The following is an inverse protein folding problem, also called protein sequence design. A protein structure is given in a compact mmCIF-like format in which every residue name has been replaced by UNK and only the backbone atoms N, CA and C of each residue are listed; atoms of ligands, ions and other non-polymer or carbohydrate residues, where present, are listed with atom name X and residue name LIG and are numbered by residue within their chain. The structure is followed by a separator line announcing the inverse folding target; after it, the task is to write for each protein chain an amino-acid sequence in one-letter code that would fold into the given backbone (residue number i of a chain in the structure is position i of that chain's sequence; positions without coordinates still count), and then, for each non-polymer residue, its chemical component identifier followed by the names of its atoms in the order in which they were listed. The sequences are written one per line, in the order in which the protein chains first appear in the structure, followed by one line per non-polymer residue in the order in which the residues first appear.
data_IF_218060708409
#
_entry.id   IF_218060708409
#
_cell.length_a   1.000
_cell.length_b   1.000
_cell.length_c   1.000
_cell.angle_alpha   90.00
_cell.angle_beta   90.00
_cell.angle_gamma   90.00
#
_symmetry.space_group_name_H-M   'P 1'
#
loop_
_entity.id
_entity.type
_entity.pdbx_description
1 polymer ?
#
# COMPACT_ATOMS: atom_id res chain seq x y z
N UNK A 1 25.92 37.07 -57.83
CA UNK A 1 25.14 36.37 -57.40
C UNK A 1 25.26 35.66 -55.47
N UNK A 2 24.59 35.92 -55.22
CA UNK A 2 24.47 35.52 -53.63
C UNK A 2 24.15 34.40 -53.77
N UNK A 3 25.04 33.45 -52.82
CA UNK A 3 24.82 31.85 -52.08
C UNK A 3 23.67 32.29 -51.30
N UNK A 4 22.29 31.35 -51.47
CA UNK A 4 21.64 31.03 -50.08
C UNK A 4 22.64 30.04 -49.54
N UNK A 5 22.99 30.34 -48.10
CA UNK A 5 23.23 29.00 -47.49
C UNK A 5 22.08 28.65 -46.34
N UNK A 6 21.16 27.28 -46.96
CA UNK A 6 20.54 26.91 -46.11
C UNK A 6 21.03 25.63 -45.01
N UNK A 7 20.54 26.63 -43.74
CA UNK A 7 21.19 25.93 -42.06
C UNK A 7 19.69 24.98 -42.05
N UNK A 8 20.28 23.41 -42.37
CA UNK A 8 18.96 22.73 -41.63
C UNK A 8 19.21 22.49 -40.26
N UNK A 9 17.89 22.78 -39.37
CA UNK A 9 17.95 22.44 -38.08
C UNK A 9 17.46 20.93 -38.13
N UNK A 10 19.04 20.67 -36.97
CA UNK A 10 18.13 19.15 -36.86
C UNK A 10 17.47 18.91 -35.36
N UNK A 11 16.56 19.15 -35.52
CA UNK A 11 15.35 18.17 -34.07
C UNK A 11 15.97 16.81 -33.77
N UNK A 12 17.35 17.01 -33.06
CA UNK A 12 17.54 15.83 -31.75
C UNK A 12 16.03 15.73 -30.81
N UNK A 13 15.34 14.67 -30.93
CA UNK A 13 14.26 14.41 -30.40
C UNK A 13 15.14 13.00 -29.10
N UNK A 14 15.25 13.99 -28.10
CA UNK A 14 16.10 13.30 -27.04
C UNK A 14 14.82 12.60 -26.06
N UNK A 15 15.22 10.52 -27.20
CA UNK A 15 14.24 9.83 -26.46
C UNK A 15 14.27 9.98 -25.00
N UNK A 16 14.12 10.28 -23.69
CA UNK A 16 13.82 10.36 -22.21
C UNK A 16 13.30 8.86 -21.99
N UNK A 17 14.31 7.87 -21.58
CA UNK A 17 13.68 6.85 -20.83
C UNK A 17 12.93 7.41 -19.62
N UNK A 18 11.76 7.23 -19.84
CA UNK A 18 10.79 7.36 -18.86
C UNK A 18 11.58 6.83 -17.38
N UNK A 19 12.02 6.99 -16.47
CA UNK A 19 12.60 6.86 -15.50
C UNK A 19 11.47 5.66 -14.24
N UNK A 20 11.25 5.06 -13.95
CA UNK A 20 10.06 4.64 -13.00
C UNK A 20 10.03 5.21 -11.86
N UNK A 21 9.12 5.97 -11.35
CA UNK A 21 9.27 7.11 -10.26
C UNK A 21 9.79 5.95 -9.12
N UNK A 22 10.21 6.93 -8.25
CA UNK A 22 10.67 6.17 -6.55
C UNK A 22 10.04 6.62 -5.76
N UNK A 23 9.67 4.91 -5.16
CA UNK A 23 7.73 5.19 -4.50
C UNK A 23 8.48 4.39 -3.21
N UNK A 24 7.55 4.30 -2.47
CA UNK A 24 8.02 3.25 -1.47
C UNK A 24 5.93 3.14 -1.18
N UNK A 25 5.66 1.82 -0.68
CA UNK A 25 4.37 1.54 -0.17
C UNK A 25 3.23 2.45 -1.16
N UNK A 26 3.30 2.17 -2.32
CA UNK A 26 2.48 2.51 -3.88
C UNK A 26 0.90 1.66 -3.69
N UNK A 27 -0.39 2.69 -3.53
CA UNK A 27 -1.47 2.63 -4.43
C UNK A 27 -2.07 3.36 -5.44
N UNK A 28 -2.61 2.36 -5.98
CA UNK A 28 -3.35 2.86 -7.40
C UNK A 28 -4.94 3.17 -7.34
N UNK A 29 -5.29 3.76 -7.86
CA UNK A 29 -7.03 4.28 -8.57
C UNK A 29 -6.74 4.67 -9.92
N UNK A 30 -8.31 4.60 -10.23
CA UNK A 30 -8.46 5.00 -11.54
C UNK A 30 -9.61 6.05 -11.73
N UNK A 31 -9.68 7.13 -12.56
CA UNK A 31 -10.79 8.38 -12.20
C UNK A 31 -10.43 9.01 -13.83
N UNK A 32 -11.68 8.90 -14.48
CA UNK A 32 -11.72 9.39 -15.57
C UNK A 32 -10.70 8.92 -16.97
N UNK A 33 -10.03 7.78 -16.89
CA UNK A 33 -8.62 7.68 -17.50
C UNK A 33 -7.74 8.20 -17.45
N UNK A 34 -7.65 8.56 -16.00
CA UNK A 34 -6.12 8.84 -15.00
C UNK A 34 -6.10 7.87 -14.32
N UNK A 35 -5.03 7.19 -14.19
CA UNK A 35 -4.09 6.45 -13.31
C UNK A 35 -3.46 7.53 -12.27
N UNK A 36 -4.05 7.46 -10.93
CA UNK A 36 -3.45 8.13 -9.77
C UNK A 36 -2.87 7.05 -8.89
N UNK A 37 -1.50 7.36 -8.56
CA UNK A 37 -0.65 6.70 -7.37
C UNK A 37 -0.50 7.68 -6.51
N UNK A 38 -0.75 6.81 -5.56
CA UNK A 38 -0.04 7.29 -3.70
C UNK A 38 0.97 6.46 -3.04
N UNK A 39 1.93 7.13 -2.88
CA UNK A 39 2.70 5.96 -1.92
C UNK A 39 3.35 7.41 -0.69
N UNK A 40 3.90 6.42 -0.09
CA UNK A 40 4.79 6.75 1.53
C UNK A 40 5.79 7.99 0.79
N UNK A 41 5.89 9.35 1.52
CA UNK A 41 6.36 10.41 1.74
C UNK A 41 6.02 11.51 1.96
N UNK A 42 6.66 12.88 1.84
CA UNK A 42 6.15 13.83 2.43
C UNK A 42 4.75 14.72 2.38
N UNK A 43 3.79 14.19 3.05
CA UNK A 43 2.15 14.55 3.18
C UNK A 43 1.46 13.47 2.06
N UNK A 44 2.51 12.24 1.71
CA UNK A 44 1.73 11.61 0.93
C UNK A 44 1.94 11.87 -0.51
N UNK A 45 2.66 11.43 -1.44
CA UNK A 45 3.07 11.56 -2.70
C UNK A 45 2.31 10.91 -3.51
N UNK A 46 2.22 11.98 -4.85
CA UNK A 46 1.06 11.52 -5.87
C UNK A 46 1.68 11.87 -7.28
N UNK A 47 1.24 10.63 -8.15
CA UNK A 47 1.37 10.47 -9.33
C UNK A 47 0.37 10.67 -9.93
N UNK A 48 0.27 10.95 -11.20
CA UNK A 48 -0.85 10.42 -12.43
C UNK A 48 -0.44 10.24 -13.48
N UNK A 49 -0.78 9.46 -13.92
CA UNK A 49 -0.60 8.27 -15.86
C UNK A 49 -1.37 8.36 -16.21
N UNK A 50 -1.67 8.63 -17.84
CA UNK A 50 -2.19 7.71 -18.38
C UNK A 50 -2.18 6.53 -18.81
N UNK A 51 -1.22 5.54 -18.73
CA UNK A 51 -0.34 4.32 -19.82
C UNK A 51 -0.09 3.80 -18.12
N UNK A 52 0.21 4.12 -17.12
CA UNK A 52 0.90 3.31 -16.17
C UNK A 52 2.71 3.07 -16.40
N UNK A 53 2.91 3.69 -17.61
CA UNK A 53 4.21 3.59 -17.16
C UNK A 53 5.05 5.19 -17.29
N UNK A 54 4.14 6.28 -17.97
CA UNK A 54 4.80 7.60 -17.65
C UNK A 54 3.88 8.05 -17.06
N UNK A 55 4.83 8.38 -16.13
CA UNK A 55 4.04 9.48 -14.53
C UNK A 55 4.43 10.68 -14.51
N UNK A 56 3.62 11.34 -14.03
CA UNK A 56 3.59 13.17 -13.55
C UNK A 56 3.55 13.15 -12.13
N UNK A 57 4.81 13.63 -11.39
CA UNK A 57 4.61 14.19 -10.35
C UNK A 57 3.00 15.27 -10.09
N UNK A 58 2.52 15.07 -9.77
CA UNK A 58 1.34 15.84 -8.31
C UNK A 58 1.72 16.21 -7.39
N UNK A 59 0.52 17.33 -6.75
CA UNK A 59 0.52 18.02 -5.69
C UNK A 59 0.34 16.71 -4.50
N UNK A 60 1.44 16.54 -3.74
CA UNK A 60 0.70 15.98 -2.11
C UNK A 60 -0.16 16.24 -1.79
N UNK A 61 -0.77 15.14 -1.31
CA UNK A 61 -1.99 15.12 -0.28
C UNK A 61 -1.90 16.11 0.86
N UNK A 62 -1.31 16.34 1.29
CA UNK A 62 -1.29 17.04 2.34
C UNK A 62 -0.02 18.20 2.46
N UNK A 63 -0.05 19.50 2.26
CA UNK A 63 0.98 20.59 1.60
C UNK A 63 1.66 20.70 3.09
N UNK A 64 0.61 20.63 4.62
CA UNK A 64 1.03 20.59 6.09
C UNK A 64 0.60 19.01 6.93
N UNK A 65 1.41 18.53 7.96
CA UNK A 65 0.90 17.24 8.76
C UNK A 65 -0.43 17.75 9.68
N UNK A 66 -1.15 16.67 9.38
CA UNK A 66 -2.21 16.34 9.65
C UNK A 66 -2.22 17.63 11.12
N UNK A 67 -3.20 17.82 11.67
CA UNK A 67 -3.15 18.84 13.56
C UNK A 67 -2.83 17.83 14.27
N UNK A 68 -3.11 16.74 14.34
CA UNK A 68 -3.37 15.46 15.71
C UNK A 68 -1.54 14.58 15.64
N UNK A 69 -1.32 14.70 13.95
CA UNK A 69 0.15 14.22 14.15
C UNK A 69 1.30 13.90 15.25
N UNK A 70 1.41 15.36 15.88
CA UNK A 70 2.79 15.73 16.69
C UNK A 70 1.47 15.21 18.45
N UNK A 71 0.24 14.81 18.66
CA UNK A 71 -0.35 14.32 19.42
C UNK A 71 0.20 12.22 19.82
N UNK A 72 0.39 11.60 18.58
CA UNK A 72 0.58 10.50 18.14
C UNK A 72 2.14 10.37 18.14
N UNK A 73 2.99 10.99 17.24
CA UNK A 73 4.65 11.35 17.11
C UNK A 73 5.00 12.44 17.64
N UNK A 74 5.26 12.69 18.25
CA UNK A 74 6.01 14.28 18.91
C UNK A 74 7.23 14.52 17.93
N UNK A 75 6.47 15.87 17.27
CA UNK A 75 7.83 16.79 16.44
C UNK A 75 7.47 15.73 15.05
N UNK A 76 6.77 15.82 14.77
CA UNK A 76 6.48 14.70 13.80
C UNK A 76 6.61 15.42 12.34
N UNK A 77 7.65 14.94 11.31
CA UNK A 77 8.30 15.80 10.62
C UNK A 77 7.23 15.79 8.94
N UNK A 78 5.59 15.12 9.01
CA UNK A 78 5.02 15.39 7.89
C UNK A 78 5.16 14.20 6.75
N UNK A 79 6.24 13.34 7.29
CA UNK A 79 6.42 12.01 6.48
C UNK A 79 5.48 11.28 6.64
N UNK A 80 4.59 10.87 5.84
CA UNK A 80 3.61 10.11 5.89
C UNK A 80 3.23 8.47 5.14
N UNK A 81 3.25 7.85 5.81
CA UNK A 81 3.16 6.23 5.38
C UNK A 81 1.80 5.38 4.73
N UNK A 82 2.29 4.54 3.62
CA UNK A 82 1.49 3.74 3.20
C UNK A 82 0.17 3.74 3.35
N UNK A 83 -0.49 4.40 1.89
CA UNK A 83 -1.86 4.68 1.94
C UNK A 83 -2.72 4.07 1.52
N UNK A 84 -3.81 4.09 1.69
CA UNK A 84 -4.76 3.15 0.68
C UNK A 84 -5.96 4.23 -0.14
N UNK A 85 -6.34 3.74 -1.09
CA UNK A 85 -7.32 4.90 -1.58
C UNK A 85 -8.30 4.04 -2.04
N UNK A 86 -9.88 4.32 -1.70
CA UNK A 86 -11.12 3.46 -2.21
C UNK A 86 -11.63 4.65 -2.78
N UNK A 87 -12.99 4.40 -3.56
CA UNK A 87 -13.80 5.20 -3.98
C UNK A 87 -14.93 4.42 -3.76
N UNK A 88 -16.18 5.55 -2.49
CA UNK A 88 -17.21 4.99 -2.09
C UNK A 88 -18.33 6.36 -2.18
N UNK A 89 -19.33 5.77 -2.67
CA UNK A 89 -20.55 7.35 -2.70
C UNK A 89 -20.02 8.68 -3.25
N UNK A 90 -19.34 8.65 -3.99
CA UNK A 90 -18.87 9.82 -4.80
C UNK A 90 -17.53 10.65 -4.12
N UNK A 91 -16.81 9.86 -3.32
CA UNK A 91 -15.99 10.50 -2.87
C UNK A 91 -15.06 9.53 -2.54
N UNK A 92 -13.46 10.07 -2.53
CA UNK A 92 -12.30 9.38 -2.65
C UNK A 92 -11.90 9.18 -1.36
N UNK A 93 -11.41 8.19 -0.49
CA UNK A 93 -11.37 7.87 1.08
C UNK A 93 -9.65 7.37 0.86
N UNK A 94 -9.30 8.19 1.51
CA UNK A 94 -7.54 8.03 1.59
C UNK A 94 -7.05 7.88 2.94
N UNK A 95 -6.79 6.61 3.45
CA UNK A 95 -6.27 5.94 4.60
C UNK A 95 -4.82 6.11 4.85
N UNK A 96 -4.05 6.70 5.78
CA UNK A 96 -2.75 6.98 6.25
C UNK A 96 -2.56 6.76 7.64
N UNK A 97 -1.30 6.08 7.52
CA UNK A 97 -0.43 5.94 8.32
C UNK A 97 0.28 7.14 9.62
N UNK A 98 0.08 7.66 10.20
CA UNK A 98 1.43 8.34 11.22
C UNK A 98 2.39 7.66 12.40
N UNK A 99 3.17 7.42 11.81
CA UNK A 99 4.11 6.35 12.82
C UNK A 99 5.55 6.70 13.07
N UNK A 100 6.49 6.28 13.82
CA UNK A 100 7.70 6.00 14.52
C UNK A 100 8.46 5.02 13.85
N UNK A 101 9.61 5.01 13.38
CA UNK A 101 10.12 3.52 12.60
C UNK A 101 10.25 2.92 14.14
N UNK A 102 10.33 1.53 13.84
CA UNK A 102 10.41 0.40 14.82
C UNK A 102 9.48 0.41 16.50
N UNK A 103 8.19 1.53 16.00
CA UNK A 103 7.28 1.71 17.29
C UNK A 103 6.30 1.61 16.98
N UNK A 104 5.13 0.82 17.78
CA UNK A 104 3.47 0.94 17.74
C UNK A 104 2.90 2.31 18.12
N UNK A 105 3.86 3.08 18.16
CA UNK A 105 3.16 4.86 18.65
C UNK A 105 2.21 5.00 17.30
N UNK A 106 1.69 4.89 16.38
CA UNK A 106 0.96 5.05 15.48
C UNK A 106 -0.54 5.03 15.61
N UNK A 107 -0.96 6.03 15.00
CA UNK A 107 -2.55 5.94 13.78
C UNK A 107 -2.22 5.71 12.82
N UNK A 108 -3.73 5.17 12.06
CA UNK A 108 -4.26 5.65 10.99
C UNK A 108 -5.18 6.32 11.02
N UNK A 109 -5.37 7.55 10.08
CA UNK A 109 -6.40 8.54 9.67
C UNK A 109 -7.04 8.41 8.42
N UNK A 110 -7.44 9.11 8.05
CA UNK A 110 -8.71 9.60 7.15
C UNK A 110 -8.65 10.42 6.28
N UNK A 111 -8.69 10.89 4.94
CA UNK A 111 -9.04 12.35 4.53
C UNK A 111 -9.87 11.64 3.04
N UNK A 112 -10.96 12.80 2.84
CA UNK A 112 -11.26 12.46 1.51
C UNK A 112 -11.68 13.93 0.74
N UNK A 113 -11.79 13.57 -0.67
CA UNK A 113 -11.59 14.90 -1.29
C UNK A 113 -13.13 14.04 -2.97
N UNK A 114 -13.54 14.79 -3.29
CA UNK A 114 -14.68 14.62 -4.40
C UNK A 114 -13.94 14.18 -5.52
N UNK A 115 -12.99 14.65 -6.12
CA UNK A 115 -12.21 14.28 -7.36
C UNK A 115 -10.40 14.16 -6.81
N UNK A 116 -9.86 13.43 -8.03
CA UNK A 116 -8.29 13.24 -7.84
C UNK A 116 -7.68 13.83 -8.84
N UNK A 117 -8.55 14.91 -9.73
CA UNK A 117 -7.80 15.73 -10.33
C UNK A 117 -7.27 17.06 -9.73
N UNK A 118 -6.08 17.72 -10.05
CA UNK A 118 -5.76 18.55 -8.71
C UNK A 118 -6.08 19.76 -9.71
N UNK A 119 -6.66 20.20 -10.91
CA UNK A 119 -7.17 20.91 -11.81
C UNK A 119 -8.75 20.95 -11.68
N UNK A 120 -9.13 20.54 -10.91
CA UNK A 120 -10.83 20.30 -10.91
C UNK A 120 -11.15 21.48 -9.63
N UNK A 121 -11.40 22.25 -9.65
CA UNK A 121 -12.35 23.54 -9.21
C UNK A 121 -12.46 23.10 -7.79
N UNK A 122 -13.14 21.74 -7.56
CA UNK A 122 -13.67 20.94 -6.30
C UNK A 122 -12.61 20.14 -5.69
N UNK A 123 -11.39 20.21 -6.47
CA UNK A 123 -10.36 19.27 -5.68
C UNK A 123 -9.84 19.91 -4.02
N UNK A 124 -10.41 19.39 -3.14
CA UNK A 124 -9.81 19.70 -1.82
C UNK A 124 -9.62 18.46 -0.82
N UNK A 125 -8.59 18.04 -0.31
CA UNK A 125 -8.58 16.70 0.51
C UNK A 125 -9.32 17.14 1.63
N UNK A 126 -9.76 16.84 2.74
CA UNK A 126 -10.41 17.14 3.89
C UNK A 126 -9.63 16.25 4.90
N UNK A 127 -9.09 16.25 6.35
CA UNK A 127 -8.55 15.53 7.31
C UNK A 127 -9.74 15.33 7.84
N UNK A 128 -10.15 13.68 8.40
CA UNK A 128 -11.12 13.42 9.62
C UNK A 128 -10.38 13.34 10.51
N UNK A 129 -9.39 12.80 10.55
CA UNK A 129 -8.40 12.37 12.14
C UNK A 129 -8.27 10.93 12.08
N UNK A 130 -8.15 10.45 13.29
CA UNK A 130 -7.70 9.13 13.60
C UNK A 130 -9.33 8.60 13.55
N UNK A 131 -9.15 7.15 12.61
CA UNK A 131 -9.42 6.12 12.71
C UNK A 131 -9.34 5.35 13.70
N UNK A 132 -8.25 4.63 13.95
CA UNK A 132 -7.15 4.03 14.71
C UNK A 132 -5.93 4.38 15.71
N UNK A 133 -5.79 3.98 16.79
CA UNK A 133 -4.42 3.77 17.16
C UNK A 133 -3.90 2.85 18.78
N UNK A 134 -2.53 2.67 17.84
CA UNK A 134 -1.79 1.94 18.81
C UNK A 134 -0.73 2.61 19.61
N UNK A 135 -0.83 2.29 20.96
CA UNK A 135 0.08 2.37 21.38
C UNK A 135 1.23 1.43 22.41
N UNK A 136 2.52 1.92 22.46
CA UNK A 136 3.18 1.19 23.42
C UNK A 136 2.87 0.26 24.80
N UNK A 137 3.18 -0.60 25.26
CA UNK A 137 2.75 -1.26 26.62
C UNK A 137 1.25 -1.75 26.68
N UNK A 138 0.53 -1.27 25.72
CA UNK A 138 -0.82 -1.41 25.40
C UNK A 138 -1.19 -2.33 24.67
N UNK A 139 -0.94 -1.80 23.39
CA UNK A 139 -1.43 -2.76 21.99
C UNK A 139 -0.40 -3.85 21.38
N UNK A 140 -0.36 -5.08 21.66
CA UNK A 140 0.53 -6.02 20.63
C UNK A 140 0.01 -6.13 19.32
N UNK A 141 0.04 -4.93 18.24
CA UNK A 141 -0.30 -4.53 17.18
C UNK A 141 0.20 -2.93 16.71
N UNK A 142 0.08 -2.95 15.91
CA UNK A 142 0.98 -1.79 14.76
C UNK A 142 -0.63 -1.26 13.90
N UNK A 143 -0.70 0.25 14.25
CA UNK A 143 -1.54 1.33 13.54
C UNK A 143 -1.33 1.83 12.32
N UNK A 144 -1.14 0.71 10.81
CA UNK A 144 -0.25 1.23 9.77
C UNK A 144 -0.68 0.24 9.08
N UNK A 145 -0.07 0.59 7.93
CA UNK A 145 -0.20 -0.17 6.55
C UNK A 145 -2.18 -0.33 6.16
N UNK A 146 -2.92 0.75 6.01
CA UNK A 146 -4.57 0.43 6.34
C UNK A 146 -5.09 -0.31 4.51
N UNK A 147 -5.57 -0.98 4.82
CA UNK A 147 -6.57 -1.53 3.74
C UNK A 147 -7.61 -1.21 3.49
N UNK A 148 -8.96 -0.53 3.25
CA UNK A 148 -10.58 -0.71 3.10
C UNK A 148 -10.88 -1.88 2.30
N UNK A 149 -11.89 -2.83 3.33
CA UNK A 149 -12.47 -3.89 2.15
C UNK A 149 -14.28 -4.22 2.88
N UNK A 150 -14.51 -4.39 1.77
CA UNK A 150 -16.12 -4.54 2.47
C UNK A 150 -16.32 -6.10 1.69
N UNK A 151 -17.26 -6.49 2.87
CA UNK A 151 -17.58 -8.14 3.13
C UNK A 151 -18.56 -8.12 1.95
N UNK A 152 -18.94 -9.59 1.73
CA UNK A 152 -20.43 -9.92 1.08
C UNK A 152 -21.66 -9.10 1.25
N UNK A 153 -22.00 -8.79 2.64
CA UNK A 153 -23.04 -8.45 3.00
C UNK A 153 -22.64 -6.74 2.67
N UNK A 154 -21.62 -6.11 2.25
CA UNK A 154 -21.25 -4.87 2.11
C UNK A 154 -20.70 -3.68 3.75
N UNK A 155 -20.66 -4.66 4.88
CA UNK A 155 -20.19 -4.42 5.97
C UNK A 155 -18.55 -3.82 5.39
N UNK A 156 -18.16 -2.26 5.70
CA UNK A 156 -16.94 -2.11 5.67
C UNK A 156 -15.76 -2.73 6.51
N UNK A 157 -14.63 -3.36 6.14
CA UNK A 157 -13.68 -3.61 7.22
C UNK A 157 -12.69 -2.87 6.68
N UNK A 158 -11.24 -2.30 7.72
CA UNK A 158 -10.29 -1.72 7.61
C UNK A 158 -9.21 -3.12 8.26
N UNK A 159 -8.29 -3.34 7.54
CA UNK A 159 -7.23 -4.42 8.11
C UNK A 159 -6.17 -3.41 8.11
N UNK A 160 -5.14 -3.97 8.75
CA UNK A 160 -3.78 -3.26 8.95
C UNK A 160 -2.65 -3.95 9.92
N UNK A 161 -1.61 -3.20 9.75
CA UNK A 161 -1.16 -4.25 11.16
C UNK A 161 0.67 -4.11 10.04
N UNK A 162 1.67 -4.38 11.15
CA UNK A 162 3.52 -4.60 11.22
C UNK A 162 3.89 -5.20 12.17
N UNK A 163 4.33 -6.29 12.03
CA UNK A 163 4.86 -7.21 13.39
C UNK A 163 4.28 -7.84 13.83
N UNK A 164 4.72 -7.11 15.27
CA UNK A 164 3.95 -7.73 16.61
C UNK A 164 2.80 -9.10 16.50
N UNK A 165 2.28 -9.08 16.99
CA UNK A 165 1.06 -10.06 16.73
C UNK A 165 0.28 -10.02 16.35
N UNK A 166 0.55 -9.57 14.76
CA UNK A 166 0.17 -10.45 12.88
C UNK A 166 -0.89 -9.02 12.73
N UNK A 167 -1.22 -9.09 11.66
CA UNK A 167 -1.93 -8.13 11.32
C UNK A 167 -3.83 -8.14 11.70
N UNK A 168 -4.42 -6.83 11.88
CA UNK A 168 -5.72 -7.22 12.34
C UNK A 168 -6.44 -6.33 11.39
N UNK A 169 -7.73 -6.68 11.36
CA UNK A 169 -9.02 -5.96 11.03
C UNK A 169 -10.16 -5.75 12.27
N UNK A 170 -10.74 -4.57 11.56
CA UNK A 170 -11.78 -4.35 12.75
C UNK A 170 -12.94 -3.82 11.22
N UNK A 171 -13.82 -4.10 12.15
CA UNK A 171 -15.10 -3.36 11.39
C UNK A 171 -15.43 -1.94 11.66
N UNK A 172 -15.69 -1.29 10.37
CA UNK A 172 -16.36 0.22 10.51
C UNK A 172 -17.70 0.81 10.51
N UNK A 173 -17.68 2.01 11.02
CA UNK A 173 -19.22 2.09 10.63
C UNK A 173 -19.41 2.77 9.08
N UNK A 174 -20.27 2.65 8.82
CA UNK A 174 -21.18 3.17 7.30
C UNK A 174 -20.12 4.26 6.37
N UNK A 175 -20.10 5.39 7.58
CA UNK A 175 -19.26 6.52 6.94
C UNK A 175 -17.81 6.31 6.56
N UNK A 176 -17.06 5.22 7.10
CA UNK A 176 -15.71 4.98 6.86
C UNK A 176 -15.24 5.65 7.45
N UNK A 177 -15.14 6.02 8.37
CA UNK A 177 -14.20 7.47 9.27
C UNK A 177 -14.23 6.85 10.86
N UNK A 178 -14.70 5.99 11.04
CA UNK A 178 -14.77 5.55 12.65
C UNK A 178 -14.95 3.82 12.98
N UNK A 179 -14.43 3.03 13.94
CA UNK A 179 -14.73 1.69 14.47
C UNK A 179 -15.65 2.07 14.71
N UNK A 180 -16.82 0.74 14.57
CA UNK A 180 -18.05 0.93 14.48
C UNK A 180 -18.11 0.25 15.87
N UNK A 181 -19.43 -0.01 17.27
CA UNK A 181 -19.70 0.10 17.91
C UNK A 181 -21.35 -0.72 18.17
N UNK A 182 -21.02 -2.28 18.72
CA UNK A 182 -20.10 -2.79 19.87
C UNK A 182 -18.63 -3.06 18.48
N UNK A 183 -17.38 -2.97 18.85
CA UNK A 183 -16.20 -3.72 18.08
C UNK A 183 -15.78 -4.99 17.66
N UNK A 184 -15.72 -5.35 16.65
CA UNK A 184 -15.92 -6.33 15.92
C UNK A 184 -14.19 -6.70 15.37
N UNK A 185 -13.34 -7.72 15.61
CA UNK A 185 -11.76 -7.36 15.48
C UNK A 185 -11.88 -8.69 14.78
N UNK A 186 -10.75 -9.20 13.60
CA UNK A 186 -10.26 -10.19 14.03
C UNK A 186 -8.69 -9.88 13.99
N UNK A 187 -7.87 -11.03 13.86
CA UNK A 187 -6.64 -11.10 13.26
C UNK A 187 -6.50 -12.23 12.46
N UNK A 188 -5.85 -11.71 11.26
CA UNK A 188 -6.25 -12.09 10.14
C UNK A 188 -5.02 -13.16 9.18
N UNK A 189 -3.69 -12.47 9.86
CA UNK A 189 -2.60 -13.33 9.61
C UNK A 189 -1.57 -13.23 10.74
N UNK A 190 -0.72 -13.78 10.86
CA UNK A 190 0.37 -13.75 11.64
C UNK A 190 1.70 -14.94 11.68
N UNK A 191 2.69 -14.20 12.10
CA UNK A 191 3.93 -15.03 12.48
C UNK A 191 4.05 -15.41 13.74
N UNK A 192 5.10 -16.40 13.95
CA UNK A 192 5.23 -16.56 15.51
C UNK A 192 6.56 -15.55 15.63
N UNK A 193 6.44 -14.83 17.08
CA UNK A 193 6.58 -14.32 17.70
C UNK A 193 7.57 -14.72 18.69
N UNK A 194 8.69 -14.00 19.21
CA UNK A 194 9.48 -14.82 20.17
C UNK A 194 8.90 -14.18 21.77
N UNK A 195 8.34 -15.37 22.57
CA UNK A 195 7.27 -15.71 23.74
C UNK A 195 8.22 -14.10 24.78
N UNK A 196 9.28 -14.08 24.97
CA UNK A 196 10.01 -13.64 25.74
C UNK A 196 10.38 -11.72 25.41
N UNK A 197 9.81 -11.33 24.54
CA UNK A 197 10.19 -9.96 23.75
C UNK A 197 9.23 -9.12 24.85
N UNK A 198 9.91 -7.81 25.35
CA UNK A 198 8.59 -7.13 26.05
C UNK A 198 7.98 -6.58 24.80
N UNK A 199 6.25 -6.07 25.53
CA UNK A 199 5.18 -5.82 24.26
C UNK A 199 5.63 -4.35 23.52
N UNK A 200 6.53 -3.29 23.71
CA UNK A 200 6.91 -2.26 23.03
C UNK A 200 8.36 -2.90 22.00
N UNK A 201 8.59 -4.35 22.10
CA UNK A 201 9.62 -4.59 20.88
C UNK A 201 8.74 -5.40 19.84
N UNK A 202 8.78 -4.69 18.26
CA UNK A 202 8.38 -5.05 17.56
C UNK A 202 8.06 -6.78 16.79
N UNK A 203 9.57 -7.23 17.72
CA UNK A 203 9.75 -8.44 17.43
C UNK A 203 10.43 -8.95 16.06
N UNK A 204 10.21 -10.32 16.21
CA UNK A 204 10.78 -11.24 14.74
C UNK A 204 9.87 -11.59 13.91
N UNK A 205 8.70 -11.68 14.33
CA UNK A 205 7.39 -11.90 13.44
C UNK A 205 7.18 -10.90 11.83
N UNK A 206 8.14 -11.04 11.18
CA UNK A 206 7.93 -10.12 9.93
C UNK A 206 7.27 -10.62 8.89
N UNK A 207 6.28 -9.65 9.35
CA UNK A 207 5.07 -9.35 8.34
C UNK A 207 4.18 -8.34 8.43
N UNK A 208 3.75 -7.38 6.96
CA UNK A 208 2.99 -6.51 7.93
C UNK A 208 2.68 -6.44 5.74
N UNK A 209 1.53 -5.02 5.96
CA UNK A 209 1.30 -4.95 4.21
C UNK A 209 -0.04 -5.41 3.85
N UNK A 210 -1.41 -5.77 4.71
CA UNK A 210 -2.17 -6.42 4.64
C UNK A 210 -2.83 -6.11 3.50
N UNK A 211 -3.08 -6.54 2.27
CA UNK A 211 -4.22 -6.32 0.68
C UNK A 211 -5.05 -7.06 0.72
N UNK A 212 -6.22 -6.80 1.00
CA UNK A 212 -7.22 -8.11 0.65
C UNK A 212 -7.66 -7.53 -0.53
N UNK A 213 -8.16 -8.41 -1.53
CA UNK A 213 -8.50 -8.40 -3.04
C UNK A 213 -9.60 -9.55 -3.71
N UNK A 214 -10.78 -9.08 -3.46
CA UNK A 214 -11.79 -9.55 -4.07
C UNK A 214 -11.78 -10.10 -5.68
N UNK A 215 -11.54 -11.09 -5.62
CA UNK A 215 -11.73 -11.57 -7.59
C UNK A 215 -13.10 -12.85 -7.63
N UNK A 216 -13.78 -12.79 -8.00
CA UNK A 216 -14.99 -13.33 -8.24
C UNK A 216 -15.57 -13.58 -6.93
N UNK A 217 -15.74 -14.91 -6.37
CA UNK A 217 -16.55 -15.32 -5.18
C UNK A 217 -15.12 -15.60 -4.04
N UNK A 218 -14.10 -15.49 -4.20
CA UNK A 218 -12.45 -15.43 -3.37
C UNK A 218 -12.07 -14.15 -2.65
N UNK A 219 -12.10 -14.10 -1.42
CA UNK A 219 -10.88 -12.87 -0.68
C UNK A 219 -9.39 -13.50 -0.66
N UNK A 220 -8.71 -12.32 -1.38
CA UNK A 220 -7.32 -12.98 -1.23
C UNK A 220 -6.55 -12.08 -0.48
N UNK A 221 -6.08 -12.33 0.74
CA UNK A 221 -4.83 -11.70 1.52
C UNK A 221 -3.80 -11.66 1.06
N UNK A 222 -3.43 -10.96 0.13
CA UNK A 222 -1.84 -10.02 -0.55
C UNK A 222 -1.39 -9.78 1.05
N UNK A 223 0.13 -9.78 1.42
CA UNK A 223 0.43 -9.26 2.72
C UNK A 223 2.24 -9.83 2.44
N UNK A 224 2.80 -8.74 3.08
CA UNK A 224 4.73 -8.84 2.62
C UNK A 224 5.21 -9.62 3.95
N UNK A 225 6.02 -10.50 4.25
CA UNK A 225 7.13 -11.48 4.91
C UNK A 225 8.29 -11.00 4.34
N UNK A 226 9.19 -10.37 5.83
CA UNK A 226 10.60 -10.15 5.87
C UNK A 226 10.77 -8.90 5.98
N UNK A 227 11.62 -8.66 5.51
CA UNK A 227 12.28 -6.88 5.77
C UNK A 227 12.30 -6.24 4.55
N UNK A 228 11.39 -4.92 4.69
CA UNK A 228 11.72 -3.70 4.14
C UNK A 228 12.89 -2.86 4.59
N UNK A 229 13.57 -1.86 3.90
CA UNK A 229 13.92 -0.88 4.21
C UNK A 229 15.10 -0.55 4.39
N UNK A 230 15.56 -1.86 4.06
CA UNK A 230 17.02 -2.17 4.30
C UNK A 230 18.40 -1.66 2.69
N UNK A 231 17.20 -1.40 1.86
CA UNK A 231 18.11 -1.14 0.76
C UNK A 231 18.06 -2.69 -0.10
N UNK A 232 19.44 -2.85 -0.81
CA UNK A 232 19.83 -4.26 -1.26
C UNK A 232 20.10 -4.95 -0.48
N UNK A 233 19.74 -4.83 1.08
CA UNK A 233 19.78 -5.90 1.95
C UNK A 233 18.38 -6.69 2.37
N UNK A 234 17.16 -5.58 1.81
CA UNK A 234 15.81 -6.01 2.17
C UNK A 234 15.37 -7.44 1.69
N UNK A 235 14.43 -7.98 2.12
CA UNK A 235 14.32 -9.18 1.78
C UNK A 235 12.57 -9.56 1.65
N UNK A 236 11.93 -8.36 2.21
CA UNK A 236 10.79 -8.21 1.59
C UNK A 236 9.82 -9.48 0.38
N UNK A 237 9.00 -10.35 0.41
CA UNK A 237 8.85 -10.86 -0.50
C UNK A 237 6.63 -10.87 -0.24
N UNK A 238 6.08 -11.07 -1.72
CA UNK A 238 4.62 -11.07 -1.17
C UNK A 238 4.26 -12.13 -1.48
N UNK A 239 3.32 -12.75 -0.24
CA UNK A 239 2.71 -14.01 0.08
C UNK A 239 1.21 -13.72 0.11
N UNK A 240 0.36 -14.72 -0.73
CA UNK A 240 -0.85 -14.70 -0.33
C UNK A 240 -1.83 -15.96 0.37
N UNK A 241 -2.80 -15.73 0.57
CA UNK A 241 -3.62 -16.57 1.16
C UNK A 241 -5.22 -16.18 0.72
N UNK A 242 -6.31 -17.50 0.63
CA UNK A 242 -7.47 -17.21 0.25
C UNK A 242 -8.44 -17.64 0.95
N UNK A 243 -9.51 -16.93 1.55
CA UNK A 243 -10.84 -17.28 1.77
C UNK A 243 -12.19 -17.01 1.07
N UNK A 244 -13.12 -17.47 1.63
CA UNK A 244 -14.78 -17.35 1.01
C UNK A 244 -15.16 -16.43 1.70
N UNK A 245 -14.55 -15.49 2.66
CA UNK A 245 -15.21 -14.39 3.64
C UNK A 245 -14.06 -13.62 3.34
N UNK A 246 -14.48 -12.36 3.33
CA UNK A 246 -13.97 -11.07 3.61
C UNK A 246 -13.36 -11.15 5.22
N UNK A 247 -13.30 -11.77 5.82
CA UNK A 247 -12.73 -12.01 7.32
C UNK A 247 -12.26 -13.03 7.76
N UNK A 248 -11.68 -13.77 6.36
CA UNK A 248 -11.11 -15.10 7.28
C UNK A 248 -11.90 -16.24 7.09
N UNK A 249 -11.02 -17.69 7.59
CA UNK A 249 -9.90 -17.74 7.76
C UNK A 249 -9.48 -17.42 5.92
N UNK A 250 -7.96 -17.26 6.24
CA UNK A 250 -7.36 -17.31 4.72
C UNK A 250 -5.96 -18.52 4.92
N UNK A 251 -6.43 -19.26 3.83
CA UNK A 251 -5.71 -20.35 3.80
C UNK A 251 -4.85 -20.54 2.86
N UNK A 252 -3.43 -20.78 2.84
CA UNK A 252 -2.28 -20.86 1.63
C UNK A 252 -2.59 -22.24 0.67
N UNK A 253 -1.90 -21.87 -0.35
CA UNK A 253 -1.98 -23.76 -1.35
C UNK A 253 -2.40 -24.58 -0.99
N UNK A 254 -1.30 -24.99 -0.08
CA UNK A 254 -1.03 -26.07 1.28
C UNK A 254 -2.62 -26.11 2.20
N UNK A 255 -2.79 -25.64 2.64
CA UNK A 255 -4.34 -25.59 3.19
C UNK A 255 -3.87 -25.07 4.59
N UNK A 256 -2.45 -24.37 4.80
CA UNK A 256 -2.01 -24.23 6.34
C UNK A 256 -2.88 -22.29 5.90
N UNK A 257 -3.62 -22.29 7.56
CA UNK A 257 -4.02 -20.85 8.10
C UNK A 257 -2.47 -19.83 7.90
N UNK A 258 -2.95 -18.55 7.31
CA UNK A 258 -1.75 -17.31 7.55
C UNK A 258 -2.11 -17.03 8.81
N UNK A 259 -2.98 -17.11 9.69
CA UNK A 259 -2.80 -16.67 11.18
C UNK A 259 -1.59 -18.13 12.13
N UNK A 260 -1.78 -19.25 11.22
CA UNK A 260 -0.47 -20.14 11.39
C UNK A 260 0.60 -19.99 10.99
N UNK A 261 0.77 -19.02 10.29
CA UNK A 261 1.84 -18.59 9.58
C UNK A 261 2.14 -19.30 8.23
N UNK A 262 1.10 -19.57 7.16
CA UNK A 262 0.77 -20.10 6.01
C UNK A 262 0.95 -18.85 5.30
N UNK A 263 0.73 -18.96 3.81
CA UNK A 263 1.47 -17.92 2.79
C UNK A 263 1.65 -18.34 1.55
N UNK A 264 1.01 -18.45 0.27
CA UNK A 264 1.38 -19.16 -0.73
C UNK A 264 2.71 -18.08 -1.30
N UNK A 265 3.79 -18.02 -1.52
CA UNK A 265 4.77 -16.98 -2.65
C UNK A 265 3.91 -16.60 -3.42
N UNK A 266 3.98 -15.42 -4.04
CA UNK A 266 3.25 -14.54 -5.39
C UNK A 266 4.39 -14.08 -5.86
N UNK A 267 5.36 -13.04 -5.34
CA UNK A 267 6.78 -12.54 -5.76
C UNK A 267 7.74 -12.46 -5.18
N UNK A 268 9.38 -12.65 -5.09
CA UNK A 268 10.39 -12.39 -4.42
C UNK A 268 11.47 -11.40 -5.31
N UNK A 269 12.44 -11.37 -4.52
CA UNK A 269 13.15 -10.33 -5.60
C UNK A 269 14.60 -11.62 -6.08
N UNK A 270 15.58 -10.68 -6.71
CA UNK A 270 16.83 -11.51 -7.45
C UNK A 270 17.90 -10.71 -6.92
N UNK A 271 18.47 -10.67 -8.01
CA UNK A 271 20.44 -10.20 -7.33
C UNK A 271 20.32 -8.70 -8.35
N UNK A 272 18.88 -8.43 -8.85
CA UNK A 272 18.85 -6.96 -9.58
C UNK A 272 17.92 -6.30 -8.62
N UNK A 273 17.19 -6.83 -8.02
CA UNK A 273 15.86 -6.27 -7.57
C UNK A 273 15.55 -7.16 -5.99
N UNK A 274 16.17 -5.97 -4.87
CA UNK A 274 15.98 -6.97 -3.45
C UNK A 274 14.73 -6.38 -2.93
N UNK A 275 14.60 -6.90 -1.95
CA UNK A 275 12.95 -6.56 -1.21
C UNK A 275 12.08 -5.92 -1.75
N UNK A 276 11.16 -7.06 -2.54
CA UNK A 276 9.71 -6.95 -3.52
C UNK A 276 8.75 -7.16 -2.64
N UNK A 277 7.92 -5.77 -2.34
CA UNK A 277 6.77 -5.58 -1.39
C UNK A 277 6.35 -4.58 -1.30
N UNK A 278 5.20 -4.46 -0.47
CA UNK A 278 4.17 -3.61 -0.20
C UNK A 278 3.19 -3.48 -1.34
N UNK A 279 2.38 -4.20 -0.91
CA UNK A 279 1.51 -4.49 -2.54
C UNK A 279 0.18 -3.99 -2.11
N UNK A 280 -0.08 -3.23 -3.13
CA UNK A 280 -1.58 -3.35 -3.69
C UNK A 280 -2.05 -3.98 -5.17
N UNK A 281 -3.60 -4.62 -5.11
CA UNK A 281 -4.07 -4.99 -5.91
C UNK A 281 -5.41 -4.62 -6.49
N UNK A 282 -5.45 -4.69 -7.75
CA UNK A 282 -6.33 -3.50 -9.04
C UNK A 282 -6.72 -4.66 -10.27
N UNK A 283 -8.46 -4.61 -10.20
CA UNK A 283 -8.77 -4.46 -11.78
C UNK A 283 -9.04 -3.60 -12.44
N UNK A 284 -7.86 -2.88 -13.58
CA UNK A 284 -8.09 -2.07 -14.49
C UNK A 284 -8.35 -2.78 -16.00
N UNK A 285 -9.31 -2.14 -16.54
CA UNK A 285 -9.85 -2.51 -17.57
C UNK A 285 -9.89 -4.09 -18.40
N UNK A 286 -10.69 -4.90 -16.95
CA UNK A 286 -10.87 -5.83 -17.31
C UNK A 286 -9.22 -7.00 -16.89
N UNK A 287 -8.41 -6.25 -16.54
CA UNK A 287 -6.93 -7.12 -16.21
C UNK A 287 -6.63 -6.61 -14.67
N UNK A 288 -6.32 -8.07 -14.06
CA UNK A 288 -5.88 -7.79 -12.60
C UNK A 288 -4.20 -7.00 -12.51
N UNK A 289 -4.01 -6.41 -12.03
CA UNK A 289 -2.36 -5.99 -11.21
C UNK A 289 -2.07 -5.63 -10.13
N UNK A 290 -0.86 -6.41 -10.02
CA UNK A 290 0.26 -6.26 -8.29
C UNK A 290 0.84 -5.07 -8.80
N UNK A 291 0.47 -4.00 -7.83
CA UNK A 291 1.27 -3.00 -7.53
C UNK A 291 2.08 -2.95 -6.29
N UNK A 292 4.12 -2.60 -6.52
CA UNK A 292 4.30 -3.00 -5.37
C UNK A 292 5.65 -1.85 -5.20
N UNK A 293 6.38 -1.96 -4.39
CA UNK A 293 7.86 -1.14 -4.54
C UNK A 293 9.24 -2.51 -4.85
N UNK A 294 10.31 -2.33 -5.48
CA UNK A 294 11.16 -2.81 -5.30
C UNK A 294 12.10 -2.52 -5.21
N UNK A 295 13.39 -2.93 -4.39
CA UNK A 295 14.80 -1.92 -4.37
C UNK A 295 15.66 -2.35 -5.35
N UNK A 296 15.95 -1.09 -6.49
CA UNK A 296 16.50 -1.46 -7.34
C UNK A 296 18.42 -1.57 -7.16
N UNK A 297 18.81 -3.02 -6.86
CA UNK A 297 20.14 -3.07 -6.82
C UNK A 297 21.48 -2.88 -7.51
N UNK A 298 21.24 -2.03 -8.38
CA UNK A 298 21.75 -1.16 -9.42
C UNK A 298 22.02 0.16 -9.20
N UNK A 299 21.10 0.79 -8.43
CA UNK A 299 20.97 2.19 -8.15
C UNK A 299 20.92 2.28 -6.35
N UNK A 300 21.92 1.54 -5.39
CA UNK A 300 22.02 1.47 -4.59
C UNK A 300 20.95 1.21 -3.52
N UNK A 301 20.29 0.45 -4.26
CA UNK A 301 18.62 0.00 -3.51
C UNK A 301 17.18 0.98 -3.42
N UNK A 302 17.06 1.90 -4.03
CA UNK A 302 16.36 3.06 -4.49
C UNK A 302 15.19 2.21 -4.32
N UNK A 303 14.10 2.22 -3.80
CA UNK A 303 12.75 1.83 -4.33
C UNK A 303 12.14 2.02 -5.43
N UNK A 304 11.70 1.54 -6.43
CA UNK A 304 10.80 1.37 -7.89
C UNK A 304 9.82 0.79 -7.64
N UNK A 305 8.72 1.87 -8.48
CA UNK A 305 7.48 1.59 -8.69
C UNK A 305 7.75 -0.10 -10.28
N UNK A 306 6.71 -0.60 -9.39
CA UNK A 306 6.55 -2.18 -9.81
C UNK A 306 4.99 -2.66 -10.00
N UNK A 307 4.62 -2.54 -11.65
CA UNK A 307 3.71 -3.02 -11.79
C UNK A 307 3.32 -4.35 -12.66
N UNK A 308 2.97 -5.37 -12.40
CA UNK A 308 2.85 -6.63 -13.11
C UNK A 308 1.33 -6.95 -12.78
N UNK A 309 1.10 -7.51 -14.37
CA UNK A 309 -0.47 -8.21 -14.52
C UNK A 309 -0.33 -9.52 -14.52
N UNK A 310 -1.48 -9.97 -13.20
CA UNK A 310 -2.11 -11.30 -12.28
C UNK A 310 -2.14 -11.49 -13.66
N UNK A 311 -1.91 -13.45 -13.79
CA UNK A 311 -2.54 -14.28 -14.19
C UNK A 311 -2.99 -15.42 -12.82
N UNK A 312 -4.57 -15.79 -13.28
CA UNK A 312 -4.90 -16.45 -12.16
C UNK A 312 -4.78 -18.20 -12.95
N UNK A 313 -4.27 -19.10 -12.04
CA UNK A 313 -3.90 -20.35 -12.36
C UNK A 313 -4.37 -21.33 -11.59
N UNK A 314 -5.54 -22.16 -11.81
CA UNK A 314 -6.36 -23.06 -10.66
C UNK A 314 -6.43 -22.42 -9.34
N UNK A 315 -7.01 -21.16 -9.46
CA UNK A 315 -7.75 -19.62 -8.77
C UNK A 315 -6.09 -19.10 -7.70
N UNK A 316 -5.10 -19.31 -8.09
CA UNK A 316 -4.30 -18.74 -7.45
C UNK A 316 -3.91 -17.67 -8.44
N UNK A 317 -3.15 -16.35 -7.61
CA UNK A 317 -2.77 -15.09 -8.39
C UNK A 317 -0.90 -16.04 -8.77
N UNK A 318 -0.87 -15.80 -10.21
CA UNK A 318 0.56 -15.63 -10.51
C UNK A 318 1.54 -14.80 -11.12
N UNK A 319 2.37 -13.87 -10.76
CA UNK A 319 3.16 -12.74 -11.87
C UNK A 319 4.03 -13.12 -12.46
N UNK A 320 5.03 -12.59 -13.21
CA UNK A 320 6.08 -12.36 -14.05
C UNK A 320 7.41 -12.85 -12.94
N UNK A 321 8.30 -13.18 -12.97
CA UNK A 321 9.58 -12.98 -11.96
C UNK A 321 9.82 -11.83 -12.20
N UNK A 322 10.60 -11.04 -11.35
CA UNK A 322 11.25 -10.04 -11.46
C UNK A 322 12.58 -9.88 -12.52
N UNK A 323 12.80 -9.10 -13.37
CA UNK A 323 14.00 -8.82 -14.60
C UNK A 323 15.21 -8.55 -14.60
#
# INVERSE_FOLDING_TARGET
MKKLSTYGLLLVASFGFAQEPIVHDPVMIKEKGTYYLFCTGKGISCFSSKDMKNWTKEPSVFAEKPKWADSVVPNFENHIWAPDVYFHNGQYYLYYSVSAFAKNTSAIGVATTPTLDPKASNYKWTDHGIVIQSQPNRDLWNAIDPNLIFDENGTPWLNFGSFWDGLKMVKLNPDLKSIAEPQVWHTIARRARSFDLADANPGDAALEAPFIFKKDNAYYLFLSWDYCCRGEKSTYKVVVGKSDKATGPFLDADGKDLFQGGGTLVIEGNKNWAGVGHNSTYTFDGKDYLVFHAYDSNDKGKPRLKIKEINWKNGWPTVSPME
#
